data_IF_703511161365
#
_entry.id   IF_703511161365
#
_cell.length_a   1.000
_cell.length_b   1.000
_cell.length_c   1.000
_cell.angle_alpha   90.00
_cell.angle_beta   90.00
_cell.angle_gamma   90.00
#
_symmetry.space_group_name_H-M   'P 1'
#
loop_
_entity.id
_entity.type
_entity.pdbx_description
1 polymer ?
#
# COMPACT_ATOMS: atom_id res chain seq x y z
N UNK A 1 -22.89 10.10 12.68
CA UNK A 1 -22.34 9.22 12.00
C UNK A 1 -21.02 9.04 12.62
N UNK A 2 -20.51 7.81 12.74
CA UNK A 2 -19.54 7.25 13.32
C UNK A 2 -18.36 7.41 12.38
N UNK A 3 -16.95 8.09 12.75
CA UNK A 3 -16.13 7.90 12.26
C UNK A 3 -15.28 6.95 11.55
N UNK A 4 -14.34 7.08 10.17
CA UNK A 4 -13.64 6.05 9.70
C UNK A 4 -12.36 6.45 9.53
N UNK A 5 -11.76 5.80 8.71
CA UNK A 5 -10.01 5.96 8.72
C UNK A 5 -10.18 7.17 7.85
N UNK A 6 -10.82 6.95 7.03
CA UNK A 6 -11.33 7.85 5.47
C UNK A 6 -11.79 8.66 5.42
N UNK A 7 -12.88 9.10 6.30
CA UNK A 7 -14.23 9.93 6.18
C UNK A 7 -14.16 10.24 7.64
N UNK A 8 -14.36 11.94 8.36
CA UNK A 8 -14.71 11.94 9.53
C UNK A 8 -16.12 11.57 10.24
N UNK A 9 -16.26 11.36 11.59
CA UNK A 9 -17.70 11.31 12.01
C UNK A 9 -18.19 12.71 12.16
N UNK A 10 -19.65 12.25 12.68
CA UNK A 10 -20.42 13.48 12.96
C UNK A 10 -21.55 13.18 14.04
N UNK A 11 -21.74 14.49 14.96
CA UNK A 11 -22.51 14.22 15.89
C UNK A 11 -23.09 15.41 16.52
N UNK A 12 -24.72 15.29 16.16
CA UNK A 12 -25.77 16.64 16.46
C UNK A 12 -26.31 16.35 17.62
N UNK A 13 -26.57 17.47 18.35
CA UNK A 13 -27.46 17.77 19.65
C UNK A 13 -28.43 18.72 19.26
N UNK A 14 -29.69 18.57 19.87
CA UNK A 14 -30.79 19.38 19.48
C UNK A 14 -31.37 19.53 20.55
N UNK A 15 -31.37 21.15 20.99
CA UNK A 15 -32.03 21.55 22.12
C UNK A 15 -33.39 21.06 22.04
N UNK A 16 -34.19 20.95 23.36
CA UNK A 16 -35.41 20.14 23.91
C UNK A 16 -36.30 21.05 23.43
N UNK A 17 -36.18 22.17 23.47
CA UNK A 17 -36.79 23.51 24.30
C UNK A 17 -37.41 24.25 22.81
N UNK A 18 -36.34 24.68 22.07
CA UNK A 18 -36.18 25.31 20.93
C UNK A 18 -36.13 24.82 19.47
N UNK A 19 -35.88 23.44 19.47
CA UNK A 19 -35.35 22.82 18.16
C UNK A 19 -33.99 23.12 17.55
N UNK A 20 -33.05 23.95 18.01
CA UNK A 20 -31.90 24.63 17.60
C UNK A 20 -31.25 23.18 17.65
N UNK A 21 -30.18 22.98 16.44
CA UNK A 21 -29.29 22.12 16.08
C UNK A 21 -27.57 22.43 16.24
N UNK A 22 -26.61 21.89 16.95
CA UNK A 22 -25.28 21.94 16.61
C UNK A 22 -24.66 20.21 16.08
N UNK A 23 -23.95 20.95 15.20
CA UNK A 23 -23.02 19.27 14.47
C UNK A 23 -21.79 19.80 14.86
N UNK A 24 -21.10 18.91 15.63
CA UNK A 24 -19.71 18.65 16.08
C UNK A 24 -18.84 17.51 15.21
N UNK A 25 -18.00 17.64 14.79
CA UNK A 25 -17.17 16.94 14.03
C UNK A 25 -15.90 15.96 14.85
N UNK A 26 -15.79 14.77 14.36
CA UNK A 26 -15.27 13.66 15.03
C UNK A 26 -14.04 13.54 14.10
N UNK A 27 -12.73 13.45 14.46
CA UNK A 27 -11.74 13.25 13.58
C UNK A 27 -11.56 11.60 13.12
N UNK A 28 -11.03 12.03 11.79
CA UNK A 28 -10.68 10.21 11.49
C UNK A 28 -9.97 9.74 12.72
N UNK A 29 -10.05 8.16 11.82
CA UNK A 29 -10.03 7.15 12.92
C UNK A 29 -8.33 7.21 12.11
N UNK A 30 -7.13 6.75 12.98
CA UNK A 30 -5.71 6.03 12.56
C UNK A 30 -5.91 4.72 11.18
N UNK A 31 -5.30 4.67 10.88
CA UNK A 31 -5.51 3.28 9.38
C UNK A 31 -4.64 2.47 10.81
N UNK A 32 -5.43 1.28 10.16
CA UNK A 32 -4.87 -0.15 10.50
C UNK A 32 -3.81 -0.49 9.93
N UNK A 33 -2.26 -0.20 9.40
CA UNK A 33 -1.73 -0.95 8.35
C UNK A 33 -1.00 -2.03 8.86
N UNK A 34 -1.32 -3.13 7.92
CA UNK A 34 -0.35 -4.24 7.89
C UNK A 34 0.73 -4.59 7.33
N UNK A 35 1.64 -5.19 7.18
CA UNK A 35 2.94 -5.39 6.41
C UNK A 35 3.14 -6.49 5.61
N UNK A 36 4.01 -6.68 4.59
CA UNK A 36 4.06 -7.60 3.82
C UNK A 36 5.08 -7.56 3.09
N UNK A 37 6.32 -8.20 2.91
CA UNK A 37 7.30 -8.29 2.58
C UNK A 37 7.40 -8.97 1.36
N UNK A 38 7.84 -8.74 0.55
CA UNK A 38 7.73 -9.01 -1.37
C UNK A 38 9.32 -8.90 -1.91
N UNK A 39 9.69 -10.21 -1.78
CA UNK A 39 11.07 -10.52 -2.25
C UNK A 39 11.49 -9.74 -3.90
N UNK A 40 12.34 -9.81 -4.05
CA UNK A 40 13.00 -9.34 -4.98
C UNK A 40 13.08 -10.43 -6.11
N UNK A 41 12.83 -10.56 -7.63
CA UNK A 41 13.61 -11.16 -8.52
C UNK A 41 14.22 -10.48 -9.47
N UNK A 42 14.89 -11.90 -10.53
CA UNK A 42 16.03 -11.06 -10.94
C UNK A 42 15.58 -10.28 -11.86
N UNK A 43 14.57 -9.60 -12.30
CA UNK A 43 14.12 -8.42 -13.15
C UNK A 43 12.85 -7.59 -12.24
N UNK A 44 12.88 -7.77 -11.26
CA UNK A 44 11.75 -7.02 -10.35
C UNK A 44 12.30 -6.89 -8.99
N UNK A 45 12.11 -5.53 -8.47
CA UNK A 45 12.36 -5.21 -7.21
C UNK A 45 11.84 -5.45 -6.42
N UNK A 46 12.24 -5.78 -4.98
CA UNK A 46 11.03 -6.46 -3.72
C UNK A 46 11.28 -5.13 -3.06
N UNK A 47 9.59 -5.17 -1.97
CA UNK A 47 9.55 -4.02 -1.22
C UNK A 47 8.51 -4.76 -0.21
N UNK A 48 8.41 -3.55 0.60
CA UNK A 48 7.29 -4.01 2.09
C UNK A 48 5.75 -3.42 1.60
N UNK A 49 4.87 -3.84 1.54
CA UNK A 49 3.53 -3.13 1.09
C UNK A 49 2.84 -3.06 2.61
N UNK A 50 2.52 -1.88 2.87
CA UNK A 50 1.61 -1.75 3.51
C UNK A 50 0.09 -1.35 3.21
N UNK A 51 -0.43 -2.34 3.76
CA UNK A 51 -2.18 -2.15 3.31
C UNK A 51 -3.28 -1.99 4.73
N UNK A 52 -4.00 -1.20 4.78
CA UNK A 52 -5.17 -0.85 5.60
C UNK A 52 -6.13 -1.66 5.72
N UNK A 53 -6.01 -2.78 6.75
CA UNK A 53 -6.91 -4.04 6.91
C UNK A 53 -8.46 -3.37 6.88
N UNK A 54 -8.87 -2.01 7.08
CA UNK A 54 -10.16 -1.12 7.27
C UNK A 54 -10.18 -0.66 5.80
N UNK A 55 -9.66 -0.06 5.24
CA UNK A 55 -10.44 0.84 4.04
C UNK A 55 -9.31 0.26 2.78
N UNK A 56 -8.07 -0.62 2.93
CA UNK A 56 -7.51 -0.63 2.03
C UNK A 56 -6.41 -0.31 1.26
N UNK A 57 -6.84 0.92 1.60
CA UNK A 57 -5.45 1.90 1.60
C UNK A 57 -4.37 1.20 1.38
N UNK A 58 -3.12 1.35 0.77
CA UNK A 58 -1.96 0.32 0.59
C UNK A 58 -0.67 1.79 -0.01
N UNK A 59 0.54 1.64 0.26
CA UNK A 59 1.73 2.49 0.32
C UNK A 59 2.91 1.25 0.08
N UNK A 60 3.81 1.53 -0.46
CA UNK A 60 5.38 0.62 -0.63
C UNK A 60 6.58 1.46 0.16
N UNK A 61 6.67 0.88 0.09
CA UNK A 61 8.46 1.27 1.18
C UNK A 61 9.52 0.15 1.23
N UNK A 62 10.92 0.53 1.87
CA UNK A 62 11.98 -0.79 1.99
C UNK A 62 11.90 -0.86 0.72
N UNK A 63 12.09 -0.36 -0.61
CA UNK A 63 12.80 -1.09 -1.88
C UNK A 63 14.04 -1.93 -1.83
N UNK A 64 13.97 -3.49 -2.36
CA UNK A 64 15.03 -3.52 -2.52
C UNK A 64 15.50 -3.95 -4.50
N UNK A 65 16.12 -3.68 -4.80
CA UNK A 65 17.01 -4.03 -6.24
C UNK A 65 16.69 -5.23 -6.33
N UNK A 66 16.26 -5.05 -8.07
CA UNK A 66 16.13 -6.70 -8.53
C UNK A 66 17.92 -7.29 -8.59
N UNK A 67 17.76 -8.50 -8.14
CA UNK A 67 19.01 -9.49 -8.18
C UNK A 67 19.95 -9.68 -9.43
N UNK A 68 19.24 -9.32 -10.59
CA UNK A 68 19.78 -9.25 -12.26
C UNK A 68 19.74 -10.83 -12.39
N UNK A 69 20.19 -11.10 -13.64
CA UNK A 69 20.76 -12.52 -14.40
C UNK A 69 21.82 -12.94 -13.95
N UNK A 70 22.03 -14.33 -13.47
CA UNK A 70 23.30 -14.92 -13.45
C UNK A 70 23.34 -15.75 -14.61
N UNK A 71 24.47 -15.61 -15.20
CA UNK A 71 24.79 -15.57 -16.64
C UNK A 71 25.19 -17.26 -16.20
N UNK A 72 25.61 -18.65 -16.48
CA UNK A 72 26.00 -19.48 -16.82
C UNK A 72 26.84 -19.24 -17.92
N UNK A 73 28.31 -20.65 -18.05
CA UNK A 73 29.18 -20.46 -19.01
C UNK A 73 28.40 -20.27 -20.69
N UNK A 74 29.39 -19.84 -21.39
CA UNK A 74 29.32 -19.58 -22.52
C UNK A 74 29.21 -20.32 -23.28
N UNK A 75 28.46 -21.55 -24.16
CA UNK A 75 29.05 -22.24 -25.45
C UNK A 75 28.81 -21.64 -26.91
N UNK A 76 29.89 -21.70 -27.36
CA UNK A 76 29.32 -21.27 -29.12
C UNK A 76 28.57 -21.82 -29.56
N UNK A 77 27.68 -21.37 -29.98
CA UNK A 77 25.95 -21.65 -30.69
C UNK A 77 26.02 -21.33 -32.16
N UNK A 78 27.34 -21.07 -32.60
CA UNK A 78 27.46 -20.56 -34.32
C UNK A 78 28.76 -20.76 -34.33
N UNK A 79 29.24 -22.13 -35.54
CA UNK A 79 30.71 -22.64 -35.75
C UNK A 79 30.48 -21.55 -37.01
N UNK A 80 31.88 -21.02 -37.18
CA UNK A 80 32.14 -20.16 -38.89
C UNK A 80 32.51 -21.70 -39.60
N UNK A 81 31.70 -21.51 -40.29
CA UNK A 81 31.82 -22.27 -41.87
C UNK A 81 33.11 -21.48 -42.89
N UNK A 82 33.81 -22.28 -43.13
CA UNK A 82 34.93 -22.04 -44.03
C UNK A 82 34.32 -21.83 -45.18
N UNK A 83 34.78 -20.97 -46.46
CA UNK A 83 34.85 -20.74 -47.89
C UNK A 83 36.05 -21.45 -48.38
#
# INVERSE_FOLDING_TARGET
>A
KQPTCTSEGTKTKTCTKCGATVTETIAKLSHSYTATVVAPTCTANGYTLHKCSVCGTSYKDNTTKATGHSYGNSVVTKQPTCT
#
